data_IF_121032101426
#
_entry.id   IF_121032101426
#
_cell.length_a   1.000
_cell.length_b   1.000
_cell.length_c   1.000
_cell.angle_alpha   90.00
_cell.angle_beta   90.00
_cell.angle_gamma   90.00
#
_symmetry.space_group_name_H-M   'P 1'
#
loop_
_entity.id
_entity.type
_entity.pdbx_description
1 polymer ?
#
# COMPACT_ATOMS: atom_id res chain seq x y z
N UNK A 1 -25.34 0.52 -28.41
CA UNK A 1 -25.02 1.28 -26.94
C UNK A 1 -25.07 0.48 -25.62
N UNK A 2 -25.77 -0.27 -25.45
CA UNK A 2 -26.08 -0.92 -24.02
C UNK A 2 -24.36 -1.67 -23.83
N UNK A 3 -23.81 -2.23 -25.13
CA UNK A 3 -22.37 -3.26 -24.76
C UNK A 3 -21.74 -2.32 -24.39
N UNK A 4 -21.08 -0.94 -24.63
CA UNK A 4 -20.10 -0.23 -24.36
C UNK A 4 -20.51 0.29 -22.95
N UNK A 5 -21.75 0.32 -22.65
CA UNK A 5 -21.88 0.71 -21.54
C UNK A 5 -21.93 -0.60 -20.33
N UNK A 6 -22.41 -1.72 -21.11
CA UNK A 6 -21.62 -2.72 -19.94
C UNK A 6 -19.87 -3.34 -20.12
N UNK A 7 -19.33 -3.12 -21.05
CA UNK A 7 -18.08 -2.60 -20.87
C UNK A 7 -17.51 -1.49 -20.14
N UNK A 8 -17.97 -0.22 -20.27
CA UNK A 8 -17.77 0.78 -19.24
C UNK A 8 -17.45 0.63 -17.58
N UNK A 9 -18.67 -0.36 -17.43
CA UNK A 9 -19.22 -0.93 -15.98
C UNK A 9 -18.05 -1.65 -15.63
N UNK A 10 -17.95 -2.67 -16.38
CA UNK A 10 -17.05 -3.84 -16.14
C UNK A 10 -15.34 -3.40 -16.28
N UNK A 11 -14.90 -2.38 -16.94
CA UNK A 11 -13.77 -1.85 -16.85
C UNK A 11 -13.50 -1.04 -15.36
N UNK A 12 -14.60 -0.19 -15.32
CA UNK A 12 -14.68 0.72 -13.44
C UNK A 12 -14.38 -0.35 -12.76
N UNK A 13 -15.32 -1.51 -12.39
CA UNK A 13 -15.12 -2.10 -11.85
C UNK A 13 -13.65 -2.83 -11.16
N UNK A 14 -13.28 -3.22 -12.60
CA UNK A 14 -11.82 -4.13 -12.27
C UNK A 14 -10.77 -2.92 -12.00
N UNK A 15 -11.18 -1.72 -12.35
CA UNK A 15 -10.51 -0.64 -11.46
C UNK A 15 -10.33 -0.47 -10.39
N UNK A 16 -11.73 -0.04 -10.02
CA UNK A 16 -11.99 -0.08 -8.91
C UNK A 16 -11.67 -1.54 -7.67
N UNK A 17 -11.50 -2.67 -8.13
CA UNK A 17 -11.47 -3.80 -7.44
C UNK A 17 -9.54 -3.47 -7.22
N UNK A 18 -8.87 -3.59 -8.59
CA UNK A 18 -7.36 -3.96 -8.93
C UNK A 18 -6.70 -2.80 -7.55
N UNK A 19 -7.38 -1.83 -7.34
CA UNK A 19 -7.25 -0.26 -7.14
C UNK A 19 -7.17 -0.54 -5.00
N UNK A 20 -8.39 -1.42 -5.20
CA UNK A 20 -8.40 -2.46 -3.62
C UNK A 20 -7.82 -3.39 -3.25
N UNK A 21 -6.98 -3.98 -4.43
CA UNK A 21 -6.05 -5.01 -3.47
C UNK A 21 -5.15 -4.38 -2.50
N UNK A 22 -5.14 -4.78 -1.68
CA UNK A 22 -4.33 -4.20 -0.30
C UNK A 22 -3.37 -5.57 -0.60
N UNK A 23 -2.15 -5.39 -0.07
CA UNK A 23 -1.41 -6.16 0.05
C UNK A 23 -2.02 -7.42 1.42
N UNK A 24 -1.59 -8.57 0.97
CA UNK A 24 -2.67 -9.46 1.75
C UNK A 24 -1.77 -9.72 3.52
N UNK A 25 -2.21 -9.22 4.47
CA UNK A 25 -1.50 -9.43 5.91
C UNK A 25 -0.79 -10.84 6.41
N UNK A 26 0.95 -10.75 5.78
CA UNK A 26 1.26 -11.73 6.18
C UNK A 26 1.75 -11.66 7.62
N UNK A 27 1.55 -12.95 8.71
CA UNK A 27 2.32 -12.97 9.95
C UNK A 27 3.39 -12.77 10.33
N UNK A 28 4.30 -11.77 10.63
CA UNK A 28 5.51 -11.26 10.90
C UNK A 28 5.85 -12.37 12.03
N UNK A 29 6.88 -13.07 11.66
CA UNK A 29 8.11 -13.56 12.52
C UNK A 29 8.39 -12.66 13.25
N UNK A 30 8.19 -12.66 14.71
CA UNK A 30 8.96 -11.47 15.44
C UNK A 30 10.28 -12.33 16.54
N UNK A 31 11.09 -12.49 16.11
CA UNK A 31 12.35 -13.23 16.91
C UNK A 31 13.75 -12.64 16.41
N UNK A 32 14.06 -11.43 15.55
CA UNK A 32 15.19 -11.07 14.90
C UNK A 32 15.54 -9.90 14.62
N UNK A 33 16.34 -8.92 14.22
CA UNK A 33 16.59 -8.21 13.34
C UNK A 33 15.71 -8.28 11.99
N UNK A 34 14.65 -7.32 11.55
CA UNK A 34 14.01 -7.38 10.58
C UNK A 34 14.92 -6.59 9.08
N UNK A 35 14.60 -7.27 8.12
CA UNK A 35 15.81 -6.85 6.54
C UNK A 35 15.29 -6.25 6.11
N UNK A 36 15.48 -5.55 5.05
CA UNK A 36 15.16 -3.69 4.82
C UNK A 36 13.76 -4.30 4.08
N UNK A 37 14.11 -5.17 3.72
CA UNK A 37 12.59 -5.80 2.90
C UNK A 37 11.18 -5.81 3.80
N UNK A 38 11.70 -6.52 4.55
CA UNK A 38 10.52 -6.77 5.44
C UNK A 38 10.07 -5.29 6.36
N UNK A 39 11.18 -4.56 6.45
CA UNK A 39 10.81 -2.98 7.36
C UNK A 39 10.04 -2.22 5.76
N UNK A 40 10.26 -2.59 4.67
CA UNK A 40 9.49 -1.96 3.75
C UNK A 40 8.08 -2.06 3.34
N UNK A 41 8.22 -3.89 3.57
CA UNK A 41 6.92 -4.75 3.49
C UNK A 41 5.63 -3.87 4.59
N UNK A 42 6.01 -3.82 5.80
CA UNK A 42 5.53 -3.77 7.15
C UNK A 42 4.99 -1.80 6.78
N UNK A 43 5.92 -0.93 6.61
CA UNK A 43 5.67 0.23 5.96
C UNK A 43 4.06 0.22 4.57
N UNK A 44 4.30 -0.47 3.76
CA UNK A 44 3.94 -0.43 2.89
C UNK A 44 2.62 -1.07 3.33
N UNK A 45 2.45 -2.14 4.50
CA UNK A 45 0.94 -2.39 4.75
C UNK A 45 0.29 -1.41 5.43
N UNK A 46 1.29 -0.46 6.48
CA UNK A 46 0.52 0.20 7.41
C UNK A 46 -0.10 1.89 6.67
N UNK A 47 0.55 1.91 5.38
CA UNK A 47 0.29 3.17 4.52
C UNK A 47 -0.78 2.99 3.79
N UNK A 48 -1.36 1.69 2.98
CA UNK A 48 -2.34 0.77 2.64
C UNK A 48 -3.61 0.74 3.57
N UNK A 49 -3.10 1.06 4.88
CA UNK A 49 -4.87 0.90 5.64
C UNK A 49 -4.77 2.62 5.69
N UNK A 50 -4.11 3.32 6.13
CA UNK A 50 -4.13 5.00 6.07
C UNK A 50 -5.35 4.82 5.01
N UNK A 51 -6.27 5.87 5.45
CA UNK A 51 -7.62 6.33 4.49
C UNK A 51 -6.62 7.82 3.84
N UNK A 52 -6.59 7.68 2.74
CA UNK A 52 -6.41 9.12 1.53
C UNK A 52 -7.08 10.23 2.18
N UNK A 53 -6.21 11.15 2.69
CA UNK A 53 -6.60 12.61 2.59
C UNK A 53 -7.58 13.45 0.87
N UNK A 54 -7.43 12.57 0.10
CA UNK A 54 -7.32 12.87 -1.19
C UNK A 54 -8.43 12.12 -1.67
N UNK A 55 -9.49 11.96 -2.65
CA UNK A 55 -10.28 10.81 -2.72
C UNK A 55 -9.17 9.61 -3.68
N UNK A 56 -8.36 10.39 -4.53
CA UNK A 56 -7.76 10.58 -5.42
C UNK A 56 -6.53 9.74 -5.66
N UNK A 57 -5.86 10.19 -4.63
CA UNK A 57 -4.63 9.05 -4.12
C UNK A 57 -4.45 7.90 -3.68
N UNK A 58 -3.70 7.11 -3.89
CA UNK A 58 -3.26 5.97 -3.43
C UNK A 58 -1.74 6.43 -2.77
N UNK A 59 -2.06 6.39 -1.66
CA UNK A 59 -0.35 6.83 -0.71
C UNK A 59 0.28 5.57 -0.55
N UNK A 60 1.11 5.50 -2.07
CA UNK A 60 2.23 5.13 -2.17
C UNK A 60 3.60 5.54 -2.66
N UNK A 61 3.91 6.91 -2.00
CA UNK A 61 5.43 7.16 -2.46
C UNK A 61 5.69 7.85 -1.31
N UNK A 62 7.23 6.96 -0.83
CA UNK A 62 8.15 7.26 -0.53
C UNK A 62 8.27 6.19 0.96
N UNK A 63 8.08 4.92 0.48
CA UNK A 63 8.78 3.79 1.97
C UNK A 63 9.75 4.24 1.77
N UNK A 64 10.76 4.25 1.53
CA UNK A 64 12.40 4.54 1.67
C UNK A 64 12.54 5.35 2.48
N UNK A 65 12.39 6.65 2.05
CA UNK A 65 11.87 8.07 2.72
C UNK A 65 12.23 8.06 4.17
N UNK A 66 10.44 7.77 4.29
CA UNK A 66 9.89 6.88 5.99
C UNK A 66 10.82 6.26 6.79
N UNK A 67 11.14 5.62 5.91
CA UNK A 67 11.81 4.13 6.39
C UNK A 67 13.87 4.78 6.85
N UNK A 68 14.36 5.63 6.41
CA UNK A 68 15.29 6.47 6.63
C UNK A 68 14.83 7.59 7.76
N UNK A 69 14.26 7.86 7.92
CA UNK A 69 13.67 9.07 8.49
C UNK A 69 13.17 8.38 9.96
N UNK A 70 12.74 6.82 10.18
CA UNK A 70 12.72 5.83 11.21
C UNK A 70 13.84 5.85 11.62
N UNK A 71 14.97 5.17 10.47
CA UNK A 71 15.96 4.49 11.27
C UNK A 71 16.76 5.98 11.94
N UNK A 72 17.52 7.01 10.77
CA UNK A 72 18.16 8.46 11.17
C UNK A 72 17.63 8.89 13.03
N UNK A 73 16.25 8.51 13.35
CA UNK A 73 15.79 9.38 14.57
C UNK A 73 16.42 7.98 15.61
N UNK A 74 16.92 6.67 15.51
CA UNK A 74 17.24 5.54 16.21
C UNK A 74 18.61 5.53 16.40
N UNK A 75 19.77 6.33 15.93
CA UNK A 75 20.91 6.49 15.87
C UNK A 75 21.35 7.44 16.92
N UNK A 76 20.56 7.89 17.97
CA UNK A 76 20.67 9.15 18.86
C UNK A 76 20.27 8.03 20.25
#
# INVERSE_FOLDING_TARGET
MQQVLEYALDRAEYIVESARQRPAKRRISSGGRKSLYQKLYELYIEECEKEPELKNLRRNVNLLEKLVSQESVSCL
#
